data_IF_474235072853
#
_entry.id   IF_474235072853
#
_cell.length_a   1.000
_cell.length_b   1.000
_cell.length_c   1.000
_cell.angle_alpha   90.00
_cell.angle_beta   90.00
_cell.angle_gamma   90.00
#
_symmetry.space_group_name_H-M   'P 1'
#
loop_
_entity.id
_entity.type
_entity.pdbx_description
1 polymer ?
#
# COMPACT_ATOMS: atom_id res chain seq x y z
N UNK A 1 -16.95 9.02 -29.58
CA UNK A 1 -16.82 8.82 -28.18
C UNK A 1 -15.71 10.20 -27.34
N UNK A 2 -16.06 10.76 -26.51
CA UNK A 2 -15.57 11.52 -25.94
C UNK A 2 -13.94 11.28 -25.16
N UNK A 3 -13.07 11.88 -25.40
CA UNK A 3 -11.80 11.42 -24.86
C UNK A 3 -11.66 12.16 -23.68
N UNK A 4 -11.50 11.95 -22.21
CA UNK A 4 -11.15 12.98 -21.44
C UNK A 4 -9.63 13.37 -21.55
N UNK A 5 -9.20 14.63 -21.24
CA UNK A 5 -8.23 14.85 -21.20
C UNK A 5 -6.92 15.03 -20.20
N UNK A 6 -6.57 13.95 -20.57
CA UNK A 6 -4.89 13.72 -19.52
C UNK A 6 -4.33 15.36 -19.04
N UNK A 7 -4.60 15.31 -17.80
CA UNK A 7 -4.38 16.87 -17.21
C UNK A 7 -2.84 16.16 -16.27
N UNK A 8 -1.92 16.33 -16.71
CA UNK A 8 -0.62 16.22 -15.49
C UNK A 8 -1.12 17.19 -14.81
N UNK A 9 -0.59 16.96 -13.32
CA UNK A 9 0.17 18.27 -12.35
C UNK A 9 0.16 16.99 -11.21
N UNK A 10 0.94 16.21 -10.82
CA UNK A 10 1.62 15.63 -9.46
C UNK A 10 2.39 16.00 -8.96
N UNK A 11 2.44 17.47 -8.40
CA UNK A 11 3.19 18.10 -8.03
C UNK A 11 2.52 19.16 -6.81
N UNK A 12 2.59 18.90 -5.41
CA UNK A 12 1.87 19.94 -4.32
C UNK A 12 0.32 19.73 -4.24
N UNK A 13 -0.66 18.64 -4.29
CA UNK A 13 -1.99 18.55 -3.53
C UNK A 13 -1.63 18.01 -2.43
N UNK A 14 -1.88 17.99 -1.36
CA UNK A 14 -2.41 17.19 -0.10
C UNK A 14 -3.29 16.42 -0.37
N UNK A 15 -2.89 14.87 -0.80
CA UNK A 15 -3.84 13.96 -1.11
C UNK A 15 -5.05 14.29 -0.17
N UNK A 16 -6.28 14.31 -0.56
CA UNK A 16 -7.32 14.80 -0.04
C UNK A 16 -8.22 13.70 1.39
N UNK A 17 -8.29 14.35 2.77
CA UNK A 17 -8.17 13.63 3.30
C UNK A 17 -10.08 13.32 3.84
N UNK A 18 -10.96 13.44 2.97
CA UNK A 18 -12.45 13.36 3.00
C UNK A 18 -12.82 13.00 2.63
N UNK A 19 -12.26 11.19 2.38
CA UNK A 19 -13.17 10.40 1.68
C UNK A 19 -12.58 8.79 1.37
N UNK A 20 -11.57 8.81 1.09
CA UNK A 20 -10.89 7.92 0.13
C UNK A 20 -10.27 6.91 0.61
N UNK A 21 -9.05 7.32 1.03
CA UNK A 21 -7.71 6.45 0.85
C UNK A 21 -6.48 7.07 1.55
N UNK A 22 -6.09 6.44 3.04
CA UNK A 22 -4.48 7.07 3.32
C UNK A 22 -3.52 6.67 2.49
N UNK A 23 -2.80 7.96 1.93
CA UNK A 23 -1.53 7.33 1.42
C UNK A 23 -0.12 7.83 2.03
N UNK A 24 0.74 6.83 2.40
CA UNK A 24 1.82 7.19 2.53
C UNK A 24 3.03 7.08 1.63
N UNK A 25 4.26 7.61 1.80
CA UNK A 25 5.18 7.46 0.63
C UNK A 25 6.73 7.31 1.43
N UNK A 26 7.68 6.75 0.91
CA UNK A 26 8.65 6.86 1.43
C UNK A 26 9.64 6.25 0.29
N UNK A 27 10.68 7.48 0.67
CA UNK A 27 11.67 7.05 -0.81
C UNK A 27 12.78 7.48 -0.06
N UNK A 28 13.94 6.42 -0.25
CA UNK A 28 15.50 6.66 -0.10
C UNK A 28 16.52 7.09 -0.94
N UNK A 29 17.66 7.37 -0.44
CA UNK A 29 18.56 8.12 -1.32
C UNK A 29 19.08 6.92 -2.80
N UNK A 30 18.95 5.35 -1.94
CA UNK A 30 19.61 4.68 -2.16
C UNK A 30 18.90 4.00 -3.54
N UNK A 31 17.65 4.69 -3.92
CA UNK A 31 16.64 4.74 -5.11
C UNK A 31 15.85 3.44 -5.14
N UNK A 32 15.47 3.03 -3.49
CA UNK A 32 14.17 2.07 -3.08
C UNK A 32 13.37 2.89 -2.67
N UNK A 33 11.96 3.01 -3.33
CA UNK A 33 10.54 3.53 -2.77
C UNK A 33 9.38 2.78 -2.34
N UNK A 34 8.75 3.18 -1.39
CA UNK A 34 7.59 2.06 -1.04
C UNK A 34 6.18 3.55 -1.41
N UNK A 35 5.03 3.10 -1.20
CA UNK A 35 3.69 3.61 -1.39
C UNK A 35 2.76 2.75 -1.04
N UNK A 36 2.16 3.41 0.51
CA UNK A 36 1.63 2.56 1.34
C UNK A 36 0.00 3.28 1.09
N UNK A 37 -0.84 2.10 1.16
CA UNK A 37 -2.31 2.82 0.74
C UNK A 37 -3.19 1.72 1.73
N UNK A 38 -3.82 2.59 2.32
CA UNK A 38 -4.87 2.39 3.81
C UNK A 38 -6.29 2.69 3.59
N UNK A 39 -7.18 1.77 3.21
CA UNK A 39 -8.63 2.44 3.21
C UNK A 39 -9.25 2.40 4.65
N UNK A 40 -10.33 3.07 4.91
CA UNK A 40 -11.06 2.96 6.29
C UNK A 40 -11.46 1.64 6.55
N UNK A 41 -11.84 0.69 5.66
CA UNK A 41 -12.01 -0.55 5.74
C UNK A 41 -11.09 -1.60 6.27
N UNK A 42 -10.11 -0.58 5.49
CA UNK A 42 -8.91 -1.85 5.71
C UNK A 42 -8.29 -1.27 7.19
N UNK A 43 -8.14 -0.37 7.56
CA UNK A 43 -7.91 0.46 9.04
C UNK A 43 -8.79 -0.42 9.93
N UNK A 44 -10.02 -1.13 9.87
CA UNK A 44 -11.00 -1.46 10.65
C UNK A 44 -10.48 -3.23 10.49
N UNK A 45 -10.20 -3.54 9.46
CA UNK A 45 -9.21 -4.73 9.62
C UNK A 45 -8.23 -5.28 10.10
N UNK A 46 -7.32 -4.20 10.35
CA UNK A 46 -6.17 -4.26 11.05
C UNK A 46 -6.26 -4.24 13.01
N UNK A 47 -7.26 -3.73 13.16
CA UNK A 47 -8.13 -3.92 14.79
C UNK A 47 -8.72 -5.37 15.14
N UNK A 48 -8.54 -6.49 14.00
CA UNK A 48 -9.05 -7.34 14.55
C UNK A 48 -7.86 -8.79 15.01
N UNK A 49 -8.25 -9.44 15.84
CA UNK A 49 -7.28 -10.52 16.46
C UNK A 49 -6.69 -11.38 15.36
N UNK A 50 -7.25 -11.99 14.66
CA UNK A 50 -6.46 -12.22 13.36
C UNK A 50 -5.21 -11.37 12.56
N UNK A 51 -5.19 -9.91 12.82
CA UNK A 51 -4.28 -9.19 11.94
C UNK A 51 -2.63 -9.15 12.83
N UNK A 52 -3.07 -9.51 14.18
CA UNK A 52 -2.00 -9.58 15.06
C UNK A 52 -0.94 -10.61 15.20
N UNK A 53 -2.60 -11.91 14.90
CA UNK A 53 -1.66 -13.39 14.75
C UNK A 53 -0.70 -13.75 13.70
N UNK A 54 -1.39 -13.46 12.57
CA UNK A 54 -0.65 -14.20 10.98
C UNK A 54 -1.70 -13.36 10.05
N UNK A 55 -0.11 -12.64 9.10
CA UNK A 55 -0.64 -11.54 7.89
C UNK A 55 -0.34 -12.71 6.79
N UNK A 56 -1.27 -13.08 5.75
CA UNK A 56 -0.94 -13.15 4.42
C UNK A 56 -0.22 -12.38 3.52
N UNK A 57 0.51 -12.38 2.82
CA UNK A 57 1.16 -11.97 1.98
C UNK A 57 1.44 -12.13 0.48
N UNK A 58 0.20 -11.32 -0.33
CA UNK A 58 0.15 -11.87 -1.64
C UNK A 58 0.73 -10.48 -2.57
N UNK A 59 1.71 -11.12 -3.15
CA UNK A 59 2.45 -9.89 -4.30
C UNK A 59 2.10 -10.35 -5.75
N UNK A 60 2.10 -9.12 -6.29
CA UNK A 60 2.10 -9.47 -7.79
C UNK A 60 3.48 -8.69 -8.38
N UNK A 61 4.00 -8.86 -9.60
CA UNK A 61 5.43 -7.86 -9.87
C UNK A 61 4.80 -7.81 -11.44
N UNK A 62 5.89 -7.11 -11.95
CA UNK A 62 5.31 -6.09 -13.47
C UNK A 62 3.88 -5.60 -13.59
N UNK A 63 3.56 -4.66 -12.82
CA UNK A 63 2.30 -4.44 -12.41
C UNK A 63 1.74 -3.07 -13.77
N UNK A 64 3.29 -2.61 -14.25
CA UNK A 64 3.49 -1.35 -14.90
C UNK A 64 4.54 -1.22 -15.79
N UNK A 65 4.97 -0.48 -16.69
CA UNK A 65 6.12 -0.15 -17.21
C UNK A 65 7.43 -0.10 -16.46
N UNK A 66 7.17 0.16 -15.24
CA UNK A 66 8.67 0.61 -14.48
C UNK A 66 8.85 -0.58 -13.72
N UNK A 67 8.05 -2.01 -13.80
CA UNK A 67 7.91 -3.32 -13.23
C UNK A 67 7.87 -3.41 -11.45
N UNK A 68 7.02 -2.47 -11.41
CA UNK A 68 6.70 -2.31 -9.75
C UNK A 68 5.82 -3.75 -9.25
N UNK A 69 6.04 -3.82 -8.10
CA UNK A 69 5.09 -4.54 -7.42
C UNK A 69 4.52 -4.10 -6.79
N UNK A 70 3.48 -4.96 -6.48
CA UNK A 70 1.79 -4.43 -5.78
C UNK A 70 1.75 -5.50 -4.91
N UNK A 71 2.15 -5.40 -3.17
CA UNK A 71 2.26 -6.27 -2.22
C UNK A 71 0.58 -5.87 -1.50
N UNK A 72 -0.10 -6.90 -1.24
CA UNK A 72 -1.37 -6.98 -0.37
C UNK A 72 -0.95 -7.42 0.85
N UNK A 73 -1.36 -7.26 2.12
CA UNK A 73 -1.39 -7.74 3.60
C UNK A 73 -3.04 -8.12 3.53
N UNK A 74 -2.91 -9.50 3.90
CA UNK A 74 -4.52 -9.76 4.56
C UNK A 74 -4.08 -10.43 5.72
N UNK A 75 -5.63 -10.39 6.13
CA UNK A 75 -5.91 -11.37 7.52
C UNK A 75 -6.83 -12.39 7.24
N UNK A 76 -6.89 -13.32 7.89
CA UNK A 76 -8.33 -14.09 7.74
C UNK A 76 -9.07 -13.55 8.71
N UNK A 77 -10.31 -13.73 7.72
CA UNK A 77 -11.26 -13.70 8.50
C UNK A 77 -12.86 -14.45 8.21
N UNK A 78 -13.84 -14.92 8.89
CA UNK A 78 -15.09 -15.75 8.69
C UNK A 78 -15.40 -15.28 7.08
N UNK A 79 -15.04 -14.27 6.51
CA UNK A 79 -15.79 -13.56 5.48
C UNK A 79 -14.37 -14.21 4.47
N UNK A 80 -13.35 -15.04 5.00
CA UNK A 80 -12.43 -14.81 3.66
C UNK A 80 -11.39 -13.91 4.35
N UNK A 81 -10.28 -14.08 2.71
CA UNK A 81 -9.23 -12.86 3.34
C UNK A 81 -9.28 -11.68 3.27
N UNK A 82 -9.24 -10.79 3.82
CA UNK A 82 -9.54 -9.39 3.85
C UNK A 82 -8.33 -8.36 4.13
N UNK A 83 -8.00 -7.09 3.13
CA UNK A 83 -7.02 -6.88 3.31
C UNK A 83 -6.97 -5.34 4.17
N UNK A 84 -5.41 -5.38 4.99
CA UNK A 84 -5.21 -4.83 5.73
C UNK A 84 -4.37 -3.54 5.15
N UNK A 85 -3.32 -3.91 4.53
CA UNK A 85 -2.64 -2.47 3.62
C UNK A 85 -2.30 -3.34 2.00
N UNK A 86 -1.94 -1.81 1.54
CA UNK A 86 -1.83 -2.30 -0.07
C UNK A 86 0.19 -1.29 -0.18
N UNK A 87 0.84 -2.37 -0.44
CA UNK A 87 2.18 -1.83 -0.49
C UNK A 87 2.38 -1.60 -2.16
N UNK A 88 2.93 -0.60 -2.69
CA UNK A 88 3.59 -0.87 -3.87
C UNK A 88 4.93 -0.25 -3.64
N UNK A 89 5.94 -0.81 -4.43
CA UNK A 89 7.31 -0.79 -4.39
C UNK A 89 7.89 -0.84 -5.87
N UNK A 90 9.31 -0.61 -5.92
CA UNK A 90 9.87 -0.48 -7.78
C UNK A 90 10.54 -1.72 -7.35
N UNK A 91 10.69 -2.75 -6.52
CA UNK A 91 11.63 -4.61 -6.63
C UNK A 91 10.95 -5.23 -5.61
N UNK A 92 11.17 -6.43 -6.06
CA UNK A 92 11.36 -7.77 -5.41
C UNK A 92 12.01 -8.15 -4.60
N UNK A 93 12.89 -7.13 -3.93
CA UNK A 93 14.22 -7.30 -3.12
C UNK A 93 13.89 -6.76 -1.53
N UNK A 94 14.78 -7.51 -1.05
CA UNK A 94 14.70 -7.17 0.73
C UNK A 94 14.41 -5.93 1.32
N UNK A 95 15.31 -5.20 0.58
CA UNK A 95 15.12 -3.58 0.91
C UNK A 95 13.96 -3.18 0.70
N UNK A 96 13.37 -3.39 -0.85
CA UNK A 96 11.99 -2.68 -1.15
C UNK A 96 11.06 -3.22 0.15
N UNK A 97 10.81 -4.18 0.50
CA UNK A 97 9.63 -5.01 1.25
C UNK A 97 10.23 -4.16 2.78
N UNK A 98 11.28 -4.23 2.75
CA UNK A 98 11.66 -3.30 4.24
C UNK A 98 11.44 -2.26 4.36
N UNK A 99 11.61 -1.24 3.27
CA UNK A 99 11.17 0.06 3.18
C UNK A 99 9.67 0.05 3.07
N UNK A 100 8.82 -0.77 2.40
CA UNK A 100 7.11 -1.02 2.54
C UNK A 100 6.46 -1.37 3.90
N UNK A 101 7.04 -2.26 4.65
CA UNK A 101 6.71 -3.06 6.08
C UNK A 101 6.77 -1.57 7.18
N UNK A 102 8.55 -0.98 6.94
CA UNK A 102 8.32 0.37 7.85
C UNK A 102 7.38 1.30 8.11
N UNK A 103 7.14 1.78 6.67
CA UNK A 103 5.87 2.62 6.31
C UNK A 103 4.69 1.88 7.43
N UNK A 104 4.39 0.77 7.18
CA UNK A 104 3.14 0.74 7.32
C UNK A 104 3.30 0.73 9.21
N UNK A 105 4.77 -0.11 9.55
CA UNK A 105 4.76 0.24 11.22
C UNK A 105 4.74 1.38 11.32
N UNK A 106 5.38 2.46 10.55
CA UNK A 106 5.15 3.62 11.62
C UNK A 106 3.89 4.20 11.72
N UNK A 107 2.95 4.17 10.84
CA UNK A 107 1.60 4.81 10.60
C UNK A 107 0.98 4.18 10.68
N UNK A 108 0.82 2.66 11.10
CA UNK A 108 -0.43 1.71 11.59
C UNK A 108 0.21 0.78 12.62
N UNK A 109 0.89 1.05 13.62
CA UNK A 109 1.34 0.48 15.27
C UNK A 109 0.01 -0.28 15.72
N UNK A 110 -0.59 -1.71 15.39
CA UNK A 110 -1.32 -1.96 15.71
C UNK A 110 -1.38 -3.56 15.29
#
# INVERSE_FOLDING_TARGET
MPRFPFVGRWSNQPVNSSAGVDVKVHKEDTGFWAILLVTPIMRRAQLLMSSSETIFVDSTASCDTARNTVTVLLTATAAGAVPIAVMVHNSQTTDAYAAGFKLLKDNYPF
#
